data_IF_386739970971
#
_entry.id   IF_386739970971
#
_cell.length_a   1.000
_cell.length_b   1.000
_cell.length_c   1.000
_cell.angle_alpha   90.00
_cell.angle_beta   90.00
_cell.angle_gamma   90.00
#
_symmetry.space_group_name_H-M   'P 1'
#
loop_
_entity.id
_entity.type
_entity.pdbx_description
1 polymer ?
#
# COMPACT_ATOMS: atom_id res chain seq x y z
N UNK A 1 -9.19 12.01 17.08
CA UNK A 1 -9.00 13.44 16.95
C UNK A 1 -8.56 14.15 15.15
N UNK A 2 -9.37 14.77 15.03
CA UNK A 2 -9.08 14.85 13.58
C UNK A 2 -7.79 15.38 13.33
N UNK A 3 -6.73 14.22 12.71
CA UNK A 3 -5.35 14.20 12.38
C UNK A 3 -5.44 15.09 11.02
N UNK A 4 -4.29 15.85 10.70
CA UNK A 4 -4.15 16.43 9.38
C UNK A 4 -3.81 15.04 8.62
N UNK A 5 -4.02 14.73 7.58
CA UNK A 5 -4.06 13.10 6.70
C UNK A 5 -2.33 13.11 6.72
N UNK A 6 -2.07 11.60 7.09
CA UNK A 6 -0.91 11.45 7.14
C UNK A 6 -0.10 11.55 5.33
N UNK A 7 0.75 12.50 5.14
CA UNK A 7 0.78 12.72 3.90
C UNK A 7 1.97 11.70 3.45
N UNK A 8 2.51 10.76 4.37
CA UNK A 8 3.58 9.85 4.08
C UNK A 8 2.69 8.30 3.77
N UNK A 9 1.46 8.39 4.07
CA UNK A 9 0.79 7.38 4.06
C UNK A 9 -0.03 7.35 2.36
N UNK A 10 -0.61 8.44 2.31
CA UNK A 10 -1.44 8.94 1.03
C UNK A 10 -0.41 8.66 -0.30
N UNK A 11 1.19 8.95 0.08
CA UNK A 11 1.98 8.33 -1.33
C UNK A 11 1.78 7.26 -1.44
N UNK A 12 1.54 6.08 -0.47
CA UNK A 12 2.16 4.65 -0.96
C UNK A 12 1.11 3.83 -1.20
N UNK A 13 -0.04 4.27 -0.24
CA UNK A 13 -1.42 3.63 -0.20
C UNK A 13 -2.62 4.19 -1.03
N UNK A 14 -3.41 3.58 -1.89
CA UNK A 14 -4.54 3.99 -2.41
C UNK A 14 -5.80 3.39 -2.15
N UNK A 15 -6.83 3.89 -1.16
CA UNK A 15 -8.16 3.28 -1.31
C UNK A 15 -9.08 3.11 -2.67
N UNK A 16 -9.32 1.85 -2.52
CA UNK A 16 -10.35 1.17 -3.56
C UNK A 16 -11.88 1.51 -3.25
N UNK A 17 -12.26 1.13 -4.29
CA UNK A 17 -14.18 1.79 -4.54
C UNK A 17 -15.17 1.15 -2.81
N UNK A 18 -14.37 0.12 -3.19
CA UNK A 18 -14.86 -1.14 -1.95
C UNK A 18 -13.85 -1.17 -0.54
N UNK A 19 -13.21 0.45 0.17
CA UNK A 19 -12.59 0.32 1.13
C UNK A 19 -11.41 -0.65 1.22
N UNK A 20 -10.81 -1.55 0.33
CA UNK A 20 -9.72 -2.42 0.02
C UNK A 20 -8.52 -1.21 0.13
N UNK A 21 -7.41 -1.28 0.60
CA UNK A 21 -6.06 -0.95 0.60
C UNK A 21 -4.83 -1.40 -0.66
N UNK A 22 -4.65 -0.67 -2.05
CA UNK A 22 -3.60 -1.23 -2.62
C UNK A 22 -2.52 -0.43 -1.97
N UNK A 23 -1.51 -1.36 -2.34
CA UNK A 23 0.25 -0.54 -2.29
C UNK A 23 0.71 -1.61 -2.92
N UNK A 24 1.95 -0.78 -3.55
CA UNK A 24 3.56 -1.39 -3.90
C UNK A 24 4.02 -2.72 -3.39
N UNK A 25 4.36 -4.09 -4.18
CA UNK A 25 4.96 -4.75 -2.90
C UNK A 25 6.14 -4.36 -3.09
N UNK A 26 6.98 -5.01 -1.42
CA UNK A 26 8.11 -4.99 -1.10
C UNK A 26 9.37 -5.34 -1.77
N UNK A 27 10.28 -5.26 -1.63
CA UNK A 27 11.74 -6.14 -2.32
C UNK A 27 11.79 -5.86 -3.44
N UNK A 28 11.42 -5.05 -3.98
CA UNK A 28 11.58 -4.39 -5.60
C UNK A 28 12.50 -3.25 -5.62
N UNK A 29 13.26 -3.50 -4.88
CA UNK A 29 14.33 -1.68 -4.49
C UNK A 29 15.25 -2.44 -5.36
N UNK A 30 15.88 -3.18 -4.69
CA UNK A 30 17.83 -3.77 -5.50
C UNK A 30 17.74 -5.03 -5.48
N UNK A 31 18.92 -5.20 -5.60
CA UNK A 31 19.28 -7.08 -5.74
C UNK A 31 18.18 -8.43 -6.28
N UNK A 32 18.43 -7.31 -7.74
CA UNK A 32 17.30 -8.27 -8.81
C UNK A 32 17.89 -9.59 -9.32
N UNK A 33 19.38 -8.99 -9.34
CA UNK A 33 20.07 -9.93 -10.04
C UNK A 33 19.92 -11.63 -9.46
N UNK A 34 19.79 -11.91 -8.53
CA UNK A 34 19.70 -13.01 -7.81
C UNK A 34 18.36 -13.40 -7.58
N UNK A 35 17.55 -12.55 -8.16
CA UNK A 35 16.16 -12.97 -7.96
C UNK A 35 15.52 -13.85 -9.07
N UNK A 36 14.58 -14.49 -9.00
CA UNK A 36 14.19 -15.52 -10.18
C UNK A 36 13.00 -14.64 -10.74
N UNK A 37 13.14 -14.55 -12.38
CA UNK A 37 12.07 -13.89 -13.33
C UNK A 37 10.83 -13.91 -12.61
N UNK A 38 10.37 -15.37 -12.47
CA UNK A 38 8.56 -15.27 -11.75
C UNK A 38 9.21 -14.64 -10.64
N UNK A 39 9.40 -14.46 -9.51
CA UNK A 39 9.37 -13.91 -7.96
C UNK A 39 9.40 -11.83 -8.37
N UNK A 40 10.58 -11.47 -9.60
CA UNK A 40 10.25 -10.25 -10.21
C UNK A 40 9.20 -9.89 -11.20
N UNK A 41 8.26 -11.07 -11.48
CA UNK A 41 6.60 -10.87 -11.89
C UNK A 41 5.80 -10.69 -10.97
N UNK A 42 5.80 -11.55 -9.71
CA UNK A 42 4.79 -11.40 -8.51
C UNK A 42 5.27 -10.01 -7.90
N UNK A 43 6.51 -9.57 -7.63
CA UNK A 43 6.83 -8.53 -7.07
C UNK A 43 6.50 -7.03 -7.89
N UNK A 44 5.68 -7.16 -9.41
CA UNK A 44 5.65 -6.38 -9.88
C UNK A 44 3.88 -5.93 -9.61
N UNK A 45 3.10 -6.82 -9.54
CA UNK A 45 2.42 -6.46 -9.28
C UNK A 45 1.49 -5.87 -7.85
N UNK A 46 0.84 -5.41 -7.80
CA UNK A 46 0.15 -4.68 -6.42
C UNK A 46 -0.24 -5.30 -5.98
N UNK A 47 -0.14 -5.48 -4.61
CA UNK A 47 -0.92 -5.82 -3.66
C UNK A 47 -2.16 -4.86 -2.97
N UNK A 48 -3.28 -6.14 -2.63
CA UNK A 48 -4.79 -5.76 -1.54
C UNK A 48 -4.15 -6.05 -0.66
N UNK A 49 -4.42 -5.29 0.24
CA UNK A 49 -4.58 -5.87 1.53
C UNK A 49 -6.01 -5.17 2.31
N UNK A 50 -6.31 -6.53 3.37
CA UNK A 50 -7.86 -6.37 3.90
C UNK A 50 -7.54 -6.42 5.48
N UNK A 51 -8.64 -6.38 6.31
CA UNK A 51 -8.61 -6.48 7.77
C UNK A 51 -8.22 -5.41 8.26
N UNK A 52 -7.83 -5.79 10.14
CA UNK A 52 -6.95 -4.65 10.51
C UNK A 52 -6.58 -2.95 9.84
N UNK A 53 -5.26 -3.81 9.27
CA UNK A 53 -4.41 -2.92 8.85
C UNK A 53 -4.73 -1.98 7.70
N UNK A 54 -6.05 -2.37 6.90
CA UNK A 54 -6.49 -1.73 6.04
C UNK A 54 -7.83 -0.45 7.02
N UNK A 55 -8.02 -0.73 7.77
CA UNK A 55 -8.60 -0.04 8.58
C UNK A 55 -8.50 1.41 9.00
N UNK A 56 -7.37 0.92 9.52
CA UNK A 56 -6.02 1.99 10.12
C UNK A 56 -5.66 3.25 9.23
N UNK A 57 -4.98 2.29 7.79
CA UNK A 57 -5.09 3.27 6.76
C UNK A 57 -5.76 3.79 6.17
N UNK A 58 -7.17 3.23 5.99
CA UNK A 58 -8.53 4.17 5.44
C UNK A 58 -8.38 5.30 6.26
N UNK A 59 -8.21 5.12 7.98
CA UNK A 59 -8.81 5.93 9.13
C UNK A 59 -7.73 7.21 8.89
N UNK A 60 -6.46 7.07 8.71
CA UNK A 60 -5.08 7.62 8.29
C UNK A 60 -5.29 8.60 6.74
N UNK A 61 -5.70 8.65 6.45
CA UNK A 61 -5.97 9.15 4.77
C UNK A 61 -7.78 9.75 4.68
N UNK A 62 -8.43 9.64 6.27
CA UNK A 62 -9.36 10.37 5.85
C UNK A 62 -8.96 11.99 6.14
N UNK A 63 -9.39 12.71 5.22
CA UNK A 63 -8.97 14.89 5.65
C UNK A 63 -9.95 14.97 6.23
N UNK A 64 -9.45 15.38 7.06
CA UNK A 64 -10.38 16.38 8.67
C UNK A 64 -11.33 17.26 7.85
N UNK A 65 -12.44 16.86 7.86
CA UNK A 65 -13.65 17.47 7.50
C UNK A 65 -14.32 18.17 9.02
#
# INVERSE_FOLDING_TARGET
MPGKTHKGLAKRFKVTATGKVKHRNANRGHLMGKKSGNRKRRLRQDGVRTGFNAAYIVEALRPSN
#
